data_IF_094332259940
#
_entry.id   IF_094332259940
#
_cell.length_a   1.000
_cell.length_b   1.000
_cell.length_c   1.000
_cell.angle_alpha   90.00
_cell.angle_beta   90.00
_cell.angle_gamma   90.00
#
_symmetry.space_group_name_H-M   'P 1'
#
loop_
_entity.id
_entity.type
_entity.pdbx_description
1 polymer ?
#
# COMPACT_ATOMS: atom_id res chain seq x y z
N UNK A 1 -8.64 12.91 22.94
CA UNK A 1 -9.81 12.86 22.55
C UNK A 1 -9.53 11.31 22.92
N UNK A 2 -10.02 10.66 23.58
CA UNK A 2 -10.57 9.08 23.52
C UNK A 2 -11.17 8.16 22.31
N UNK A 3 -9.59 7.31 22.18
CA UNK A 3 -9.85 6.87 20.75
C UNK A 3 -10.95 5.96 20.95
N UNK A 4 -12.01 5.69 21.80
CA UNK A 4 -13.02 4.96 22.13
C UNK A 4 -14.26 5.57 21.34
N UNK A 5 -14.11 7.01 21.84
CA UNK A 5 -15.23 7.94 20.84
C UNK A 5 -15.15 7.95 18.78
N UNK A 6 -14.17 7.50 18.43
CA UNK A 6 -14.36 7.35 17.26
C UNK A 6 -14.95 5.85 16.72
N UNK A 7 -14.99 5.38 17.85
CA UNK A 7 -15.00 3.77 17.28
C UNK A 7 -17.01 3.14 17.56
N UNK A 8 -17.22 2.75 16.44
CA UNK A 8 -18.99 1.92 16.83
C UNK A 8 -18.38 0.98 18.04
N UNK A 9 -19.53 1.48 18.83
CA UNK A 9 -19.77 0.30 20.47
C UNK A 9 -19.33 -0.69 19.82
N UNK A 10 -19.91 -1.41 19.05
CA UNK A 10 -20.06 -2.72 18.60
C UNK A 10 -18.81 -3.44 18.26
N UNK A 11 -17.60 -2.47 17.68
CA UNK A 11 -16.46 -3.26 17.74
C UNK A 11 -15.28 -2.71 18.54
N UNK A 12 -14.23 -3.41 18.83
CA UNK A 12 -13.29 -3.56 19.81
C UNK A 12 -11.96 -2.73 19.09
N UNK A 13 -11.63 -1.58 19.51
CA UNK A 13 -10.75 -0.73 18.52
C UNK A 13 -9.37 -1.44 18.58
N UNK A 14 -8.90 -2.32 19.36
CA UNK A 14 -7.79 -3.08 19.47
C UNK A 14 -7.68 -4.09 18.18
N UNK A 15 -8.93 -4.76 18.21
CA UNK A 15 -9.10 -5.86 16.89
C UNK A 15 -9.24 -5.25 15.59
N UNK A 16 -9.83 -3.48 15.64
CA UNK A 16 -9.84 -3.23 14.32
C UNK A 16 -8.25 -2.83 13.67
N UNK A 17 -7.63 -2.17 14.68
CA UNK A 17 -6.37 -1.96 14.76
C UNK A 17 -5.47 -2.74 14.28
N UNK A 18 -5.48 -3.76 14.76
CA UNK A 18 -5.11 -4.90 14.59
C UNK A 18 -4.37 -5.48 13.48
N UNK A 19 -6.13 -5.61 12.72
CA UNK A 19 -6.67 -6.31 11.51
C UNK A 19 -6.03 -4.97 9.88
N UNK A 20 -6.23 -3.83 10.33
CA UNK A 20 -5.31 -2.84 9.89
C UNK A 20 -4.01 -2.83 9.57
N UNK A 21 -3.11 -2.95 10.76
CA UNK A 21 -1.65 -3.43 11.20
C UNK A 21 -1.18 -4.67 10.24
N UNK A 22 -2.33 -5.55 10.43
CA UNK A 22 -1.91 -6.94 9.10
C UNK A 22 -2.06 -6.41 7.75
N UNK A 23 -2.90 -5.92 7.60
CA UNK A 23 -3.11 -5.52 6.16
C UNK A 23 -1.82 -4.56 5.55
N UNK A 24 -1.43 -3.91 6.69
CA UNK A 24 -0.48 -2.96 6.40
C UNK A 24 1.22 -3.67 5.94
N UNK A 25 1.03 -4.85 6.93
CA UNK A 25 2.21 -5.92 6.79
C UNK A 25 1.85 -6.66 5.77
N UNK A 26 0.84 -7.09 5.37
CA UNK A 26 0.41 -8.00 4.02
C UNK A 26 0.54 -7.38 2.36
N UNK A 27 0.61 -5.86 2.54
CA UNK A 27 0.33 -5.01 1.65
C UNK A 27 1.91 -4.95 1.54
N UNK A 28 3.29 -4.08 2.72
CA UNK A 28 4.35 -4.05 2.28
C UNK A 28 4.93 -5.59 1.85
N UNK A 29 4.76 -6.63 2.21
CA UNK A 29 4.82 -7.95 2.05
C UNK A 29 4.68 -7.98 0.19
N UNK A 30 4.05 -7.25 -0.44
CA UNK A 30 3.53 -7.70 -1.76
C UNK A 30 4.93 -6.69 -2.26
N UNK A 31 5.12 -5.36 -2.15
CA UNK A 31 6.36 -4.88 -2.14
C UNK A 31 7.71 -5.53 -2.66
N UNK A 32 7.92 -6.93 -2.07
CA UNK A 32 9.27 -7.45 -1.72
C UNK A 32 8.98 -7.94 -3.33
N UNK A 33 7.97 -8.32 -3.52
CA UNK A 33 8.03 -8.66 -5.00
C UNK A 33 8.93 -7.84 -6.00
N UNK A 34 8.76 -6.58 -6.20
CA UNK A 34 9.56 -5.43 -6.93
C UNK A 34 10.71 -6.04 -6.35
N UNK A 35 11.44 -5.86 -5.31
CA UNK A 35 12.64 -6.01 -5.02
C UNK A 35 13.15 -7.36 -5.84
N UNK A 36 12.51 -8.80 -5.57
CA UNK A 36 12.77 -9.78 -6.56
C UNK A 36 12.82 -9.57 -7.84
N UNK A 37 12.31 -8.35 -8.44
CA UNK A 37 11.96 -8.53 -9.85
C UNK A 37 13.70 -7.52 -9.97
N UNK A 38 13.79 -6.60 -9.66
CA UNK A 38 14.74 -5.73 -9.59
C UNK A 38 16.02 -6.79 -9.66
N UNK A 39 15.91 -7.97 -8.34
CA UNK A 39 17.42 -8.41 -8.22
C UNK A 39 17.44 -9.39 -9.66
N UNK A 40 16.51 -10.09 -9.77
CA UNK A 40 16.13 -10.83 -11.22
C UNK A 40 16.60 -10.35 -12.20
N UNK A 41 16.28 -9.17 -12.78
CA UNK A 41 16.84 -7.77 -13.81
C UNK A 41 18.35 -7.59 -13.19
N UNK A 42 18.83 -6.95 -12.47
CA UNK A 42 20.53 -6.98 -12.28
C UNK A 42 21.21 -7.83 -12.40
N UNK A 43 20.47 -9.35 -11.78
CA UNK A 43 21.65 -10.26 -12.00
C UNK A 43 21.69 -10.73 -13.57
N UNK A 44 20.73 -10.69 -14.99
CA UNK A 44 20.58 -10.95 -16.54
C UNK A 44 21.10 -9.40 -17.01
N UNK A 45 21.85 -8.41 -16.24
CA UNK A 45 22.75 -7.56 -16.93
C UNK A 45 24.20 -8.00 -16.91
N UNK A 46 24.27 -8.91 -16.30
CA UNK A 46 26.16 -9.64 -15.70
C UNK A 46 26.24 -10.83 -16.14
N UNK A 47 27.22 -11.35 -16.98
CA UNK A 47 27.69 -12.21 -17.59
C UNK A 47 28.62 -12.92 -16.47
N UNK A 48 29.03 -14.52 -16.20
CA UNK A 48 30.28 -14.94 -15.51
C UNK A 48 31.21 -15.21 -16.74
N UNK A 49 32.42 -14.83 -16.69
CA UNK A 49 33.60 -14.86 -17.45
C UNK A 49 34.24 -16.62 -16.86
N UNK A 50 34.79 -17.20 -17.64
CA UNK A 50 36.19 -17.99 -17.39
C UNK A 50 36.57 -17.71 -16.51
N UNK A 51 36.95 -16.46 -15.83
CA UNK A 51 38.18 -16.25 -14.97
C UNK A 51 37.07 -16.14 -13.43
N UNK A 52 35.56 -16.43 -13.71
CA UNK A 52 34.91 -15.66 -12.47
C UNK A 52 34.80 -14.79 -12.06
N UNK A 53 35.18 -13.75 -13.24
CA UNK A 53 34.88 -12.28 -13.06
C UNK A 53 33.71 -12.09 -13.19
N UNK A 54 32.80 -11.05 -12.74
CA UNK A 54 31.06 -10.57 -13.68
C UNK A 54 31.49 -9.68 -14.52
N UNK A 55 31.15 -9.86 -15.66
CA UNK A 55 31.53 -8.40 -17.10
C UNK A 55 30.09 -8.22 -17.54
N UNK A 56 29.94 -7.00 -17.27
CA UNK A 56 28.34 -6.22 -17.94
C UNK A 56 28.32 -6.80 -19.59
N UNK A 57 27.44 -7.18 -19.78
CA UNK A 57 26.73 -7.49 -21.31
C UNK A 57 26.46 -6.45 -22.04
N UNK A 58 27.63 -6.17 -23.10
CA UNK A 58 27.25 -4.73 -23.88
C UNK A 58 26.46 -4.81 -24.49
N UNK A 59 24.80 -5.05 -24.67
CA UNK A 59 23.97 -4.92 -25.02
C UNK A 59 22.48 -5.01 -23.71
N UNK A 60 23.37 -5.11 -22.94
CA UNK A 60 22.29 -4.90 -21.77
C UNK A 60 21.70 -3.37 -21.19
N UNK A 61 20.37 -4.10 -21.32
CA UNK A 61 19.72 -2.02 -20.60
C UNK A 61 18.92 -2.59 -19.66
N UNK A 62 18.61 -2.23 -18.54
CA UNK A 62 18.17 -2.25 -17.05
C UNK A 62 16.24 -1.48 -17.61
N UNK A 63 15.08 -2.56 -17.82
CA UNK A 63 13.78 -2.59 -17.97
C UNK A 63 13.38 -1.31 -17.54
N UNK A 64 12.61 -0.78 -17.86
CA UNK A 64 11.83 0.40 -17.04
C UNK A 64 11.64 0.55 -15.58
N UNK A 65 11.58 0.95 -14.87
CA UNK A 65 10.85 1.42 -13.65
C UNK A 65 9.48 0.83 -13.73
N UNK A 66 8.47 1.14 -14.89
CA UNK A 66 7.40 0.59 -14.56
C UNK A 66 6.50 -0.46 -14.95
N UNK A 67 8.25 -1.15 -15.45
CA UNK A 67 7.92 -2.86 -15.81
C UNK A 67 8.20 -3.39 -14.95
N UNK A 68 9.06 -3.01 -13.85
CA UNK A 68 9.52 -3.85 -12.60
C UNK A 68 8.61 -3.64 -11.16
N UNK A 69 8.13 -2.49 -11.86
CA UNK A 69 6.84 -1.90 -10.34
C UNK A 69 5.89 -3.58 -10.72
N UNK A 70 5.08 -3.80 -11.62
CA UNK A 70 4.20 -4.88 -11.85
C UNK A 70 3.35 -4.48 -10.74
N UNK A 71 2.85 -6.04 -10.24
CA UNK A 71 1.81 -6.44 -8.90
C UNK A 71 2.36 -5.97 -7.78
N UNK A 72 3.92 -5.41 -7.77
CA UNK A 72 3.81 -4.92 -6.03
C UNK A 72 2.90 -3.88 -5.38
N UNK A 73 2.41 -2.67 -5.75
CA UNK A 73 1.69 -1.97 -5.08
C UNK A 73 0.12 -2.49 -5.10
N UNK A 74 -0.20 -3.93 -5.70
CA UNK A 74 -1.68 -4.10 -5.78
C UNK A 74 -2.03 -4.46 -4.34
N UNK A 75 -0.83 -4.92 -3.33
CA UNK A 75 -1.41 -4.85 -2.04
C UNK A 75 -1.83 -3.72 -1.51
N UNK A 76 -1.21 -2.19 -1.67
CA UNK A 76 -1.64 -0.91 -0.83
C UNK A 76 -3.77 -0.78 -1.58
N UNK A 77 -3.47 -1.23 -3.32
CA UNK A 77 -4.57 -0.68 -3.74
C UNK A 77 -5.71 -1.98 -3.32
N UNK A 78 -5.62 -2.91 -3.20
CA UNK A 78 -6.67 -3.98 -2.31
C UNK A 78 -6.61 -3.40 -1.21
N UNK A 79 -5.90 -2.93 -0.40
CA UNK A 79 -5.82 -2.48 1.18
C UNK A 79 -6.97 -1.66 1.07
N UNK A 80 -6.82 0.07 0.12
CA UNK A 80 -7.89 0.74 0.31
C UNK A 80 -8.75 0.32 -0.49
N UNK A 81 -9.49 -0.49 -1.12
CA UNK A 81 -10.69 -0.51 -1.78
C UNK A 81 -11.43 -1.45 -0.50
N UNK A 82 -10.51 -2.36 0.54
CA UNK A 82 -11.07 -2.90 1.26
C UNK A 82 -11.96 -2.07 2.37
N UNK A 83 -11.36 -0.88 2.65
CA UNK A 83 -12.07 0.46 3.38
C UNK A 83 -13.74 0.38 2.28
N UNK A 84 -14.17 0.17 1.78
CA UNK A 84 -15.31 0.12 1.28
C UNK A 84 -16.34 -0.49 1.97
N UNK A 85 -16.30 -2.28 1.84
CA UNK A 85 -16.91 -2.58 2.76
C UNK A 85 -17.03 -2.37 4.27
N UNK A 86 -15.43 -2.68 4.95
CA UNK A 86 -15.31 -1.60 5.96
C UNK A 86 -16.38 -0.55 6.49
N UNK A 87 -16.56 0.08 5.85
CA UNK A 87 -17.54 1.34 6.09
C UNK A 87 -18.60 0.73 5.78
N UNK A 88 -18.99 0.11 5.25
CA UNK A 88 -20.55 -0.44 5.15
C UNK A 88 -21.09 -1.56 5.73
N UNK A 89 -19.67 -2.02 6.82
CA UNK A 89 -20.17 -3.37 8.20
C UNK A 89 -20.66 -2.01 9.22
N UNK A 90 -19.59 -0.91 9.23
CA UNK A 90 -19.96 -0.12 10.19
C UNK A 90 -21.13 0.70 10.18
N UNK A 91 -21.51 0.82 8.88
CA UNK A 91 -22.80 1.38 8.86
C UNK A 91 -23.94 0.61 9.30
N UNK A 92 -23.78 -0.81 8.55
CA UNK A 92 -24.89 -1.66 8.74
C UNK A 92 -24.70 -2.45 10.00
N UNK A 93 -24.27 -2.49 10.80
CA UNK A 93 -23.88 -2.93 12.08
C UNK A 93 -24.39 -1.94 13.48
N UNK A 94 -24.74 -0.24 13.11
CA UNK A 94 -25.73 0.32 13.22
C UNK A 94 -27.38 0.21 13.29
N UNK A 95 -27.59 -0.39 11.81
CA UNK A 95 -29.02 -0.22 11.28
C UNK A 95 -29.66 -1.41 11.68
N UNK A 96 -29.03 -2.62 11.62
CA UNK A 96 -29.66 -3.83 12.30
C UNK A 96 -29.62 -3.90 13.65
N UNK A 97 -29.58 -3.35 14.80
CA UNK A 97 -29.21 -3.64 15.90
C UNK A 97 -30.72 -2.96 16.92
N UNK A 98 -31.60 -3.98 17.98
CA UNK A 98 -32.59 -3.53 18.28
C UNK A 98 -32.29 -1.88 19.27
N UNK A 99 -30.77 -2.20 19.92
CA UNK A 99 -30.14 -0.81 20.61
C UNK A 99 -30.14 0.14 19.72
N UNK A 100 -30.27 0.17 18.43
CA UNK A 100 -29.82 1.24 17.53
C UNK A 100 -30.97 2.58 17.38
N UNK A 101 -32.04 2.22 17.87
CA UNK A 101 -33.45 2.96 18.13
C UNK A 101 -33.16 3.89 19.07
N UNK A 102 -32.65 3.22 20.15
CA UNK A 102 -32.45 3.98 21.86
C UNK A 102 -31.14 5.37 21.60
N UNK A 103 -30.24 4.89 20.50
CA UNK A 103 -28.98 5.24 20.62
C UNK A 103 -29.30 6.60 19.41
N UNK A 104 -30.54 6.41 18.28
CA UNK A 104 -30.28 7.06 17.19
C UNK A 104 -31.14 8.73 17.71
N UNK A 105 -32.56 8.22 18.57
CA UNK A 105 -33.47 9.48 19.88
C UNK A 105 -32.18 9.98 20.38
N UNK A 106 -31.36 10.10 21.06
CA UNK A 106 -30.13 10.59 21.59
C UNK A 106 -29.12 11.46 21.42
N UNK A 107 -29.05 11.22 20.04
CA UNK A 107 -27.71 11.68 19.06
C UNK A 107 -28.52 13.26 18.73
N UNK A 108 -27.85 13.50 19.57
CA UNK A 108 -28.04 15.52 18.63
C UNK A 108 -28.72 15.29 17.28
N UNK A 109 -27.45 15.10 17.09
CA UNK A 109 -26.77 15.76 15.43
C UNK A 109 -26.90 14.49 14.38
N UNK A 110 -27.73 14.30 13.35
CA UNK A 110 -27.61 13.14 12.29
C UNK A 110 -26.30 12.65 11.59
N UNK A 111 -25.33 13.88 11.84
CA UNK A 111 -23.99 13.96 11.03
C UNK A 111 -22.86 13.33 12.21
N UNK A 112 -23.52 12.62 12.98
CA UNK A 112 -22.58 12.45 14.28
C UNK A 112 -22.28 10.68 14.13
N UNK A 113 -23.11 10.28 13.25
CA UNK A 113 -23.12 8.92 12.73
C UNK A 113 -22.72 8.49 12.20
N UNK A 114 -22.53 9.96 11.04
CA UNK A 114 -21.84 9.20 9.50
C UNK A 114 -20.36 9.46 9.72
N UNK A 115 -20.11 10.42 10.85
CA UNK A 115 -18.70 10.68 11.17
C UNK A 115 -18.06 9.69 12.08
N UNK A 116 -18.81 9.00 12.95
CA UNK A 116 -18.18 7.71 13.58
C UNK A 116 -17.81 6.51 12.38
N UNK A 117 -18.96 6.62 11.56
CA UNK A 117 -18.73 4.99 10.70
C UNK A 117 -17.60 5.25 9.79
N UNK A 118 -17.35 6.72 8.95
CA UNK A 118 -16.99 6.86 8.06
C UNK A 118 -15.45 7.59 8.12
N UNK A 119 -15.53 8.18 9.40
CA UNK A 119 -14.05 8.81 9.80
C UNK A 119 -12.75 7.58 9.85
N UNK A 120 -12.75 6.41 10.18
CA UNK A 120 -11.63 5.23 10.26
C UNK A 120 -11.28 4.93 9.43
N UNK A 121 -12.60 4.14 8.58
CA UNK A 121 -12.33 3.72 7.30
C UNK A 121 -11.54 5.05 6.14
N UNK A 122 -11.89 6.21 6.26
CA UNK A 122 -11.39 7.17 5.67
C UNK A 122 -9.76 7.57 5.50
N UNK A 123 -9.65 7.62 7.12
CA UNK A 123 -8.34 7.27 7.51
C UNK A 123 -7.70 6.89 7.13
N UNK A 124 -7.87 5.45 7.61
CA UNK A 124 -6.97 3.92 7.40
C UNK A 124 -6.44 3.94 6.01
N UNK A 125 -7.78 4.70 4.95
CA UNK A 125 -7.77 4.51 3.68
C UNK A 125 -6.20 5.60 3.10
N UNK A 126 -6.63 6.59 3.72
CA UNK A 126 -4.97 7.64 3.61
C UNK A 126 -4.09 7.67 3.98
N UNK A 127 -3.94 6.14 5.02
CA UNK A 127 -2.62 5.93 5.60
C UNK A 127 -2.21 5.06 4.46
N UNK A 128 -2.81 3.84 3.77
CA UNK A 128 -2.67 3.03 3.39
C UNK A 128 -2.40 3.91 1.69
N UNK A 129 -2.76 4.75 1.13
CA UNK A 129 -1.96 5.68 0.03
C UNK A 129 -0.97 6.63 0.34
N UNK A 130 -1.19 7.27 1.54
CA UNK A 130 0.20 7.37 2.11
C UNK A 130 1.60 5.92 2.10
N UNK A 131 1.29 5.13 2.56
CA UNK A 131 1.77 3.60 2.87
C UNK A 131 2.47 3.88 1.09
N UNK A 132 1.63 3.33 0.08
CA UNK A 132 1.99 3.26 -1.03
C UNK A 132 2.71 4.15 -1.91
N UNK A 133 2.85 5.19 -1.57
CA UNK A 133 3.66 6.60 -1.89
C UNK A 133 4.94 6.62 -1.35
N UNK A 134 4.98 6.02 -0.01
CA UNK A 134 6.51 5.85 0.58
C UNK A 134 7.41 4.81 0.24
N UNK A 135 6.27 3.54 -0.34
CA UNK A 135 7.15 2.08 -1.16
C UNK A 135 7.40 2.91 -2.36
N UNK A 136 6.56 3.57 -3.15
CA UNK A 136 6.86 3.78 -4.42
C UNK A 136 8.06 4.68 -4.77
N UNK A 137 8.39 5.37 -3.64
CA UNK A 137 9.66 5.97 -3.08
C UNK A 137 11.20 5.77 -3.54
N UNK A 138 10.77 4.36 -2.38
CA UNK A 138 11.81 3.78 -1.94
C UNK A 138 12.40 2.84 -3.59
N UNK A 139 11.05 1.98 -3.69
CA UNK A 139 11.21 1.59 -5.02
C UNK A 139 12.16 2.39 -6.01
N UNK A 140 11.93 3.55 -6.54
CA UNK A 140 11.80 4.34 -7.73
C UNK A 140 13.91 4.80 -6.72
N UNK A 141 13.67 4.91 -5.71
CA UNK A 141 14.75 5.26 -5.08
C UNK A 141 16.39 4.03 -5.17
N UNK A 142 15.86 2.95 -4.73
CA UNK A 142 16.38 1.46 -5.32
C UNK A 142 16.97 1.58 -6.69
N UNK A 143 16.27 1.85 -7.93
CA UNK A 143 16.34 1.68 -8.96
C UNK A 143 16.86 2.61 -9.25
N UNK A 144 17.24 4.13 -8.76
CA UNK A 144 17.65 4.87 -9.38
C UNK A 144 19.26 5.29 -8.98
N UNK A 145 19.45 4.90 -7.83
CA UNK A 145 20.81 4.96 -6.84
C UNK A 145 21.84 3.72 -6.84
N UNK A 146 20.88 2.54 -7.05
CA UNK A 146 21.38 1.04 -7.25
C UNK A 146 21.98 0.43 -8.64
N UNK A 147 21.20 0.85 -9.42
CA UNK A 147 21.71 0.57 -10.85
C UNK A 147 22.49 1.43 -12.05
N UNK A 148 23.66 1.19 -12.39
CA UNK A 148 25.13 1.63 -12.63
C UNK A 148 23.91 2.79 -13.85
N UNK A 149 24.85 3.98 -13.79
CA UNK A 149 24.51 4.98 -14.74
C UNK A 149 24.55 4.79 -16.16
N UNK A 150 25.40 3.36 -16.39
CA UNK A 150 25.36 3.49 -17.88
C UNK A 150 24.11 3.02 -18.52
N UNK A 151 23.23 2.20 -17.61
CA UNK A 151 22.24 1.54 -18.14
C UNK A 151 20.93 2.06 -17.75
N UNK A 152 20.84 3.53 -16.98
CA UNK A 152 20.00 4.04 -16.71
C UNK A 152 19.71 5.00 -17.70
N UNK A 153 18.54 5.16 -18.79
CA UNK A 153 17.74 5.96 -19.62
C UNK A 153 18.30 7.60 -19.16
N UNK A 154 18.49 8.58 -19.78
CA UNK A 154 19.14 10.38 -19.90
C UNK A 154 18.35 10.90 -18.70
N UNK A 155 17.47 10.93 -18.60
CA UNK A 155 15.98 11.24 -17.74
C UNK A 155 15.66 10.32 -16.76
N UNK A 156 15.13 11.08 -15.69
CA UNK A 156 14.33 10.61 -14.71
C UNK A 156 12.88 10.10 -14.91
N UNK A 157 12.54 10.80 -16.40
CA UNK A 157 11.15 10.65 -16.71
C UNK A 157 11.19 9.97 -17.32
N UNK A 158 11.86 9.69 -18.64
CA UNK A 158 12.33 8.26 -19.19
C UNK A 158 12.58 6.80 -18.43
N UNK A 159 13.20 6.84 -17.68
CA UNK A 159 13.63 5.56 -16.37
C UNK A 159 11.96 5.00 -16.10
N UNK A 160 10.50 6.35 -16.07
CA UNK A 160 9.61 6.12 -15.25
C UNK A 160 8.84 5.32 -16.61
N UNK A 161 8.74 5.70 -18.08
CA UNK A 161 7.75 5.00 -18.57
C UNK A 161 8.27 4.03 -19.95
N UNK A 162 10.13 4.58 -19.87
CA UNK A 162 10.29 3.18 -21.20
C UNK A 162 10.52 2.16 -20.54
#
# INVERSE_FOLDING_TARGET
MKLQALFPMTFSPRKVLNRLGFGALAASACDLYYLYLYAQASENLWYHGVDGVRYLKPDAFMPSFSSLLGFSLYGCIIAVLAMIPLAWLFWHSHSTGSKSIYTMRRLPNRWELARRCFTIPILAGLCFVALAAVLLLLDFAIYWWCTPRQLLPPSAWDAFWN
#
